data_IF_529718448401
#
_entry.id   IF_529718448401
#
_cell.length_a   1.000
_cell.length_b   1.000
_cell.length_c   1.000
_cell.angle_alpha   90.00
_cell.angle_beta   90.00
_cell.angle_gamma   90.00
#
_symmetry.space_group_name_H-M   'P 1'
#
loop_
_entity.id
_entity.type
_entity.pdbx_description
1 polymer ?
#
# COMPACT_ATOMS: atom_id res chain seq x y z
N UNK A 1 4.80 7.75 7.45
CA UNK A 1 5.41 8.16 7.81
C UNK A 1 6.72 7.72 7.24
N UNK A 2 7.99 7.77 7.36
CA UNK A 2 9.06 7.23 6.46
C UNK A 2 9.76 6.79 7.54
N UNK A 3 10.18 5.30 7.82
CA UNK A 3 11.09 4.40 8.62
C UNK A 3 12.45 4.33 8.32
N UNK A 4 13.01 4.10 8.90
CA UNK A 4 14.52 3.81 8.98
C UNK A 4 14.85 2.42 9.42
N UNK A 5 13.34 1.62 9.99
CA UNK A 5 13.84 -0.27 9.89
C UNK A 5 12.80 -0.99 9.48
N UNK A 6 13.65 -2.16 9.06
CA UNK A 6 13.09 -2.87 7.93
C UNK A 6 13.10 -2.39 6.64
N UNK A 7 13.98 -1.59 5.84
CA UNK A 7 13.55 -1.52 4.68
C UNK A 7 13.90 -2.67 3.56
N UNK A 8 13.00 -2.38 2.46
CA UNK A 8 13.04 -3.54 1.02
C UNK A 8 14.30 -3.52 0.66
N UNK A 9 14.54 -2.06 0.44
CA UNK A 9 16.02 -1.59 -0.31
C UNK A 9 16.39 0.12 0.18
N UNK A 10 17.63 -0.04 0.15
CA UNK A 10 17.76 1.42 0.79
C UNK A 10 17.93 1.72 2.10
N UNK A 11 17.40 3.05 2.69
CA UNK A 11 17.81 2.76 4.03
C UNK A 11 15.98 3.46 4.59
N UNK A 12 15.01 3.39 4.17
CA UNK A 12 13.94 3.99 4.05
C UNK A 12 12.76 2.85 3.63
N UNK A 13 11.74 2.98 4.35
CA UNK A 13 10.22 2.88 3.70
C UNK A 13 9.30 3.47 4.12
N UNK A 14 8.65 3.29 3.15
CA UNK A 14 7.19 4.60 3.78
C UNK A 14 6.22 3.34 5.14
N UNK A 15 5.76 3.47 5.84
CA UNK A 15 4.61 3.08 6.76
C UNK A 15 3.72 3.71 6.90
N UNK A 16 2.58 2.95 7.14
CA UNK A 16 1.02 3.57 6.81
C UNK A 16 0.61 2.22 8.07
N UNK A 17 0.04 3.04 9.32
CA UNK A 17 -0.45 2.27 10.60
C UNK A 17 0.78 2.74 11.49
N UNK A 18 0.66 2.25 12.69
CA UNK A 18 1.37 2.22 13.97
C UNK A 18 1.45 1.46 14.64
N UNK A 19 2.96 0.94 14.72
CA UNK A 19 3.21 -0.16 16.35
C UNK A 19 2.74 0.13 17.20
N UNK A 20 1.14 0.72 17.16
CA UNK A 20 0.14 1.01 18.40
C UNK A 20 -0.95 0.91 17.93
N UNK A 21 -1.81 0.27 19.23
CA UNK A 21 -3.47 0.49 18.12
C UNK A 21 -4.15 1.29 18.10
N UNK A 22 -4.60 1.04 17.05
CA UNK A 22 -5.50 2.41 16.46
C UNK A 22 -6.23 1.83 15.57
N UNK A 23 -8.03 2.80 15.80
CA UNK A 23 -8.87 2.53 15.79
C UNK A 23 -9.19 2.96 13.81
N UNK A 24 -9.23 2.25 12.85
CA UNK A 24 -9.97 2.27 12.09
C UNK A 24 -8.82 2.59 10.87
N UNK A 25 -8.20 3.15 9.43
CA UNK A 25 -7.72 3.50 8.45
C UNK A 25 -6.80 5.00 8.89
N UNK A 26 -5.39 3.72 8.15
CA UNK A 26 -4.29 5.00 7.92
C UNK A 26 -4.53 5.14 6.79
N UNK A 27 -3.70 5.94 5.90
CA UNK A 27 -3.62 5.80 4.44
C UNK A 27 -2.24 7.10 4.17
N UNK A 28 -1.92 6.61 3.07
CA UNK A 28 -1.38 7.56 2.25
C UNK A 28 -1.77 7.68 1.13
N UNK A 29 -1.90 8.95 0.55
CA UNK A 29 -2.63 9.36 -0.87
C UNK A 29 -1.57 9.79 -1.95
N UNK A 30 -1.37 9.32 -2.96
CA UNK A 30 -0.43 9.65 -3.68
C UNK A 30 -1.36 9.91 -5.22
N UNK A 31 -0.74 11.15 -5.65
CA UNK A 31 -1.41 11.68 -7.41
C UNK A 31 -0.16 11.62 -8.19
N UNK A 32 -0.71 10.93 -9.23
CA UNK A 32 0.72 10.53 -10.25
C UNK A 32 0.12 10.90 -11.64
N UNK A 33 1.21 10.95 -12.69
CA UNK A 33 0.83 11.03 -13.62
C UNK A 33 1.94 10.00 -14.73
N UNK A 34 1.21 9.11 -15.13
CA UNK A 34 2.55 8.09 -16.08
C UNK A 34 2.72 8.85 -17.32
N UNK A 35 4.07 8.76 -17.47
CA UNK A 35 4.68 9.23 -18.77
C UNK A 35 4.36 8.43 -20.10
N UNK A 36 4.64 8.88 -20.90
CA UNK A 36 4.30 8.16 -22.77
C UNK A 36 5.17 7.00 -22.09
N UNK A 37 4.70 5.99 -22.73
CA UNK A 37 5.06 4.49 -22.82
C UNK A 37 4.99 4.16 -21.37
N UNK A 38 5.12 4.78 -20.29
CA UNK A 38 4.37 3.73 -18.93
C UNK A 38 3.23 3.14 -18.94
N UNK A 39 3.26 1.79 -18.79
CA UNK A 39 1.86 1.07 -18.44
C UNK A 39 1.95 0.44 -17.52
N UNK A 40 2.52 0.39 -16.43
CA UNK A 40 2.94 -0.03 -15.69
C UNK A 40 2.71 0.35 -13.70
N UNK A 41 2.33 -0.26 -12.73
CA UNK A 41 3.36 0.18 -12.12
C UNK A 41 2.79 -1.03 -10.53
N UNK A 42 4.39 -0.72 -9.97
CA UNK A 42 4.69 -1.87 -9.49
C UNK A 42 5.39 -1.15 -7.87
N UNK A 43 5.41 -2.21 -6.78
CA UNK A 43 5.14 -1.78 -5.32
C UNK A 43 5.76 -2.76 -4.74
N UNK A 44 6.59 -3.01 -3.78
CA UNK A 44 6.79 -4.15 -2.73
C UNK A 44 5.86 -3.45 -1.39
N UNK A 45 5.59 -4.21 -0.92
CA UNK A 45 4.96 -4.41 0.76
C UNK A 45 5.32 -5.39 1.49
N UNK A 46 5.40 -5.18 2.74
CA UNK A 46 5.02 -6.11 3.79
C UNK A 46 4.05 -5.87 4.74
N UNK A 47 3.30 -6.90 5.48
CA UNK A 47 1.99 -6.16 5.95
C UNK A 47 2.88 -7.21 7.59
N UNK A 48 2.33 -6.51 8.50
CA UNK A 48 2.60 -7.07 10.13
C UNK A 48 1.27 -6.50 10.19
N UNK A 49 0.53 -7.79 10.67
CA UNK A 49 -0.48 -7.59 11.66
C UNK A 49 -0.59 -9.47 11.93
N UNK A 50 -1.25 -9.26 13.18
CA UNK A 50 -1.42 -10.15 13.72
C UNK A 50 -2.63 -11.08 14.51
N UNK A 51 -3.66 -9.97 13.87
CA UNK A 51 -5.39 -10.50 13.93
C UNK A 51 -5.79 -11.14 12.32
N UNK A 52 -6.81 -11.60 12.10
CA UNK A 52 -7.25 -11.78 11.26
C UNK A 52 -7.53 -10.77 9.70
N UNK A 53 -7.96 -10.76 8.53
CA UNK A 53 -8.05 -10.46 7.75
C UNK A 53 -9.52 -9.47 7.96
N UNK A 54 -10.44 -10.05 8.45
CA UNK A 54 -11.98 -9.42 9.35
C UNK A 54 -11.72 -8.31 10.16
N UNK A 55 -10.46 -8.27 10.50
CA UNK A 55 -9.96 -7.33 11.59
C UNK A 55 -9.01 -6.33 11.09
N UNK A 56 -8.00 -6.79 10.76
CA UNK A 56 -6.79 -6.16 10.54
C UNK A 56 -6.27 -6.21 8.92
N UNK A 57 -5.85 -5.56 8.30
CA UNK A 57 -5.31 -5.72 6.58
C UNK A 57 -5.17 -4.25 6.03
N UNK A 58 -4.63 -5.04 5.53
CA UNK A 58 -4.59 -3.86 4.31
C UNK A 58 -4.32 -3.47 2.90
N UNK A 59 -5.40 -2.60 2.01
CA UNK A 59 -5.73 -2.67 1.12
C UNK A 59 -5.44 -1.14 0.22
N UNK A 60 -4.80 -1.43 -1.15
CA UNK A 60 -4.28 -0.49 -2.38
C UNK A 60 -5.55 -0.34 -3.18
N UNK A 61 -5.42 0.74 -3.51
CA UNK A 61 -7.02 0.90 -4.30
C UNK A 61 -6.14 2.24 -5.13
N UNK A 62 -6.51 2.18 -6.68
CA UNK A 62 -5.95 2.95 -7.60
C UNK A 62 -6.89 3.81 -8.07
N UNK A 63 -7.36 4.38 -8.61
CA UNK A 63 -8.08 5.12 -8.94
C UNK A 63 -7.86 6.14 -10.54
N UNK A 64 -8.38 5.93 -11.65
CA UNK A 64 -8.23 6.69 -12.65
C UNK A 64 -8.61 8.10 -12.74
N UNK A 65 -7.74 9.14 -12.71
CA UNK A 65 -8.76 10.93 -12.37
C UNK A 65 -9.56 11.18 -13.41
N UNK A 66 -9.03 10.72 -14.66
CA UNK A 66 -10.06 11.20 -15.99
C UNK A 66 -11.35 10.28 -16.02
N UNK A 67 -11.00 8.58 -16.31
CA UNK A 67 -12.47 8.53 -15.78
C UNK A 67 -13.35 8.09 -14.61
N UNK A 68 -12.49 8.68 -13.71
CA UNK A 68 -13.09 8.08 -12.48
C UNK A 68 -13.56 6.60 -11.99
N UNK A 69 -12.66 5.99 -12.67
CA UNK A 69 -12.42 4.35 -12.22
C UNK A 69 -11.62 4.16 -11.29
N UNK A 70 -12.17 3.22 -10.12
CA UNK A 70 -11.61 2.47 -9.09
C UNK A 70 -10.54 1.26 -9.32
N UNK A 71 -9.48 0.39 -9.49
CA UNK A 71 -9.17 -0.94 -9.01
C UNK A 71 -8.13 -0.84 -8.06
N UNK A 72 -8.88 -1.92 -7.05
CA UNK A 72 -8.66 -2.53 -5.93
C UNK A 72 -7.05 -3.37 -6.41
N UNK A 73 -5.85 -2.80 -6.29
CA UNK A 73 -4.99 -4.13 -7.10
C UNK A 73 -4.14 -4.83 -5.89
N UNK A 74 -4.43 -4.10 -4.35
CA UNK A 74 -4.07 -5.26 -3.15
C UNK A 74 -5.58 -5.22 -2.50
N UNK A 75 -6.41 -6.16 -2.69
CA UNK A 75 -7.30 -6.82 -2.07
C UNK A 75 -7.21 -6.65 -0.31
N UNK A 76 -8.11 -6.68 0.76
CA UNK A 76 -8.13 -7.21 2.14
C UNK A 76 -7.15 -7.78 2.23
N UNK A 77 -5.99 -7.78 3.15
CA UNK A 77 -4.78 -8.85 3.19
C UNK A 77 -4.60 -8.92 4.48
N UNK A 78 -4.05 -9.94 5.39
CA UNK A 78 -3.19 -9.85 6.19
C UNK A 78 -2.27 -10.97 6.03
N UNK A 79 -1.05 -10.77 5.45
CA UNK A 79 0.18 -11.49 5.40
C UNK A 79 0.58 -12.27 6.85
N UNK A 80 0.34 -12.05 8.13
CA UNK A 80 1.46 -11.93 9.60
C UNK A 80 2.45 -12.06 9.54
N UNK A 81 3.27 -10.90 8.98
CA UNK A 81 4.28 -11.20 8.76
C UNK A 81 5.56 -11.95 7.51
N UNK A 82 4.96 -12.33 6.97
CA UNK A 82 5.69 -13.60 5.62
C UNK A 82 6.47 -12.35 4.78
N UNK A 83 6.93 -11.40 5.07
CA UNK A 83 7.83 -10.32 4.88
C UNK A 83 7.53 -9.67 3.85
N UNK A 84 8.54 -9.28 2.63
CA UNK A 84 8.55 -8.35 1.37
C UNK A 84 7.93 -9.46 0.50
N UNK A 85 6.67 -8.64 -0.44
CA UNK A 85 6.22 -9.09 -1.76
C UNK A 85 5.79 -8.10 -2.57
N UNK A 86 5.63 -8.62 -3.55
CA UNK A 86 5.61 -7.32 -4.87
C UNK A 86 4.08 -7.84 -5.42
N UNK A 87 3.54 -6.14 -5.81
CA UNK A 87 2.41 -6.23 -6.73
C UNK A 87 2.96 -5.54 -7.83
N UNK A 88 3.08 -6.04 -9.60
CA UNK A 88 2.85 -5.31 -10.81
C UNK A 88 1.74 -5.96 -11.19
N UNK A 89 1.07 -4.37 -11.63
CA UNK A 89 -0.02 -3.97 -12.54
C UNK A 89 0.62 -3.62 -14.49
N UNK A 90 0.22 -3.99 -15.18
CA UNK A 90 0.50 -3.24 -16.91
C UNK A 90 -1.26 -2.94 -17.10
N UNK A 91 -1.69 -2.33 -16.65
CA UNK A 91 -3.02 -2.03 -17.09
C UNK A 91 -3.33 -0.01 -17.34
N UNK A 92 -1.94 0.33 -16.97
CA UNK A 92 -2.20 1.97 -17.02
C UNK A 92 -2.20 2.38 -18.45
N UNK A 93 -3.07 3.39 -18.47
CA UNK A 93 -2.83 4.20 -19.79
C UNK A 93 -1.83 4.94 -19.76
N UNK A 94 -0.72 5.28 -20.90
CA UNK A 94 0.39 6.49 -20.72
C UNK A 94 -0.51 7.64 -20.71
N UNK A 95 0.44 9.13 -20.17
CA UNK A 95 -0.06 10.34 -20.37
C UNK A 95 -1.36 10.38 -19.44
N UNK A 96 -1.79 9.73 -18.27
CA UNK A 96 -2.85 9.43 -17.66
C UNK A 96 -2.34 9.44 -16.20
N UNK A 97 -3.27 10.86 -15.50
CA UNK A 97 -3.61 11.52 -14.14
C UNK A 97 -3.99 9.88 -13.12
N UNK A 98 -3.72 9.22 -12.37
CA UNK A 98 -3.85 8.10 -11.33
C UNK A 98 -3.93 9.08 -10.06
N UNK A 99 -4.49 7.97 -9.15
CA UNK A 99 -4.35 8.46 -7.30
C UNK A 99 -4.74 7.17 -6.57
N UNK A 100 -3.20 6.79 -6.48
CA UNK A 100 -2.95 5.84 -5.08
C UNK A 100 -3.32 5.89 -4.17
N UNK A 101 -4.01 4.93 -3.40
CA UNK A 101 -4.40 5.00 -1.76
C UNK A 101 -3.69 3.98 -1.21
N UNK A 102 -2.93 3.70 -0.66
CA UNK A 102 -2.07 2.64 0.69
C UNK A 102 -2.84 2.87 1.69
N UNK A 103 -3.80 1.64 2.24
CA UNK A 103 -4.55 2.04 3.40
C UNK A 103 -4.03 0.95 4.29
N UNK A 104 -3.84 1.06 5.33
CA UNK A 104 -4.00 0.15 6.53
C UNK A 104 -4.83 -0.04 7.99
N UNK A 105 -5.37 -0.94 7.95
CA UNK A 105 -6.47 -0.93 8.98
C UNK A 105 -6.58 -1.68 10.19
N UNK A 106 -6.86 -1.50 11.22
CA UNK A 106 -6.64 -1.53 12.42
C UNK A 106 -7.87 -1.72 13.51
N UNK A 107 -7.82 -2.94 14.30
CA UNK A 107 -9.42 -3.42 15.31
C UNK A 107 -9.31 -2.46 16.13
N UNK A 108 -8.16 -1.72 16.50
CA UNK A 108 -8.26 -1.10 18.14
C UNK A 108 -7.03 -2.06 19.01
N UNK A 109 -7.24 -3.32 18.47
CA UNK A 109 -6.57 -4.21 19.56
C UNK A 109 -5.33 -3.81 20.62
N UNK A 110 -5.20 -3.38 21.93
CA UNK A 110 -3.66 -3.24 22.44
C UNK A 110 -2.42 -4.08 22.10
N UNK A 111 -2.76 -5.61 21.66
CA UNK A 111 -2.05 -6.31 21.63
C UNK A 111 -1.77 -6.63 20.63
N UNK A 112 -2.53 -6.44 19.20
CA UNK A 112 -2.61 -6.75 18.09
C UNK A 112 -2.30 -5.62 16.86
N UNK A 113 -1.25 -4.64 17.04
CA UNK A 113 -1.00 -3.09 16.14
C UNK A 113 -1.20 -4.18 14.72
N UNK A 114 -0.90 -3.40 13.78
CA UNK A 114 -1.47 -3.89 12.24
C UNK A 114 -0.27 -2.18 11.94
N UNK A 115 0.71 -2.71 11.48
CA UNK A 115 1.06 -1.41 10.08
C UNK A 115 1.67 -2.39 8.80
N UNK A 116 1.39 -1.28 8.13
CA UNK A 116 2.19 -1.57 6.73
C UNK A 116 3.13 -0.93 6.49
N UNK A 117 4.36 -1.44 5.52
CA UNK A 117 5.10 -1.16 4.94
C UNK A 117 5.20 -1.06 3.20
N UNK A 118 5.67 0.17 2.57
CA UNK A 118 5.67 -0.07 1.64
C UNK A 118 7.38 0.18 0.97
N UNK A 119 8.25 -0.06 -0.06
CA UNK A 119 8.85 0.57 -0.81
C UNK A 119 8.92 0.03 -2.13
N UNK A 120 10.03 0.37 -2.46
CA UNK A 120 10.04 0.66 -4.35
C UNK A 120 9.05 0.84 -5.32
N UNK A 121 8.59 1.66 -4.99
CA UNK A 121 6.88 2.43 -6.15
C UNK A 121 7.81 2.72 -7.45
N UNK A 122 7.36 2.14 -8.55
CA UNK A 122 7.90 2.62 -9.55
C UNK A 122 7.03 2.37 -10.84
N UNK A 123 6.91 3.69 -11.61
CA UNK A 123 6.26 3.05 -12.79
C UNK A 123 6.88 3.14 -13.75
N UNK A 124 6.81 1.96 -14.91
CA UNK A 124 7.39 1.52 -15.82
C UNK A 124 6.70 1.41 -17.01
#
# INVERSE_FOLDING_TARGET
MVHTTAPRSGSYTAQVGEPRATDGDSAIVQTFTTSPGSSTLSFWYQIICTGTVEQDWATVILKDNVTGGTETILPKTCTKGEGWKQISITTLTPDRSYTLTLICHDDNSPTRPTVVLYDDIVLG
#
